data_IF_700638329561
#
_entry.id   IF_700638329561
#
_cell.length_a   1.000
_cell.length_b   1.000
_cell.length_c   1.000
_cell.angle_alpha   90.00
_cell.angle_beta   90.00
_cell.angle_gamma   90.00
#
_symmetry.space_group_name_H-M   'P 1'
#
loop_
_entity.id
_entity.type
_entity.pdbx_description
1 polymer ?
#
# COMPACT_ATOMS: atom_id res chain seq x y z
N UNK A 1 15.16 -6.83 -11.55
CA UNK A 1 13.56 -6.95 -12.21
C UNK A 1 13.47 -5.32 -11.91
N UNK A 2 12.80 -5.58 -13.15
CA UNK A 2 11.77 -4.15 -13.56
C UNK A 2 10.49 -3.94 -12.52
N UNK A 3 10.91 -2.95 -11.65
CA UNK A 3 9.93 -2.26 -11.16
C UNK A 3 8.43 -1.21 -11.76
N UNK A 4 6.90 -1.75 -11.78
CA UNK A 4 6.09 -1.09 -12.25
C UNK A 4 5.70 -0.35 -11.40
N UNK A 5 4.93 1.18 -11.60
CA UNK A 5 4.56 1.82 -10.55
C UNK A 5 3.45 2.69 -11.26
N UNK A 6 1.87 3.14 -10.73
CA UNK A 6 1.19 3.71 -11.41
C UNK A 6 0.94 5.35 -10.34
N UNK A 7 0.46 6.05 -10.91
CA UNK A 7 -0.04 7.14 -10.16
C UNK A 7 -1.43 6.75 -10.15
N UNK A 8 -1.89 7.00 -8.15
CA UNK A 8 -3.43 7.17 -8.22
C UNK A 8 -4.52 8.05 -8.58
N UNK A 9 -3.78 8.81 -9.23
CA UNK A 9 -4.67 10.31 -9.37
C UNK A 9 -5.37 9.76 -10.84
N UNK A 10 -3.78 10.00 -11.82
CA UNK A 10 -3.69 10.20 -13.16
C UNK A 10 -3.62 9.13 -13.91
N UNK A 11 -3.29 7.89 -13.31
CA UNK A 11 -3.11 6.35 -13.97
C UNK A 11 -2.09 6.12 -14.71
N UNK A 12 -0.50 7.27 -14.74
CA UNK A 12 0.30 7.40 -15.44
C UNK A 12 1.36 6.33 -14.83
N UNK A 13 2.02 5.63 -15.99
CA UNK A 13 3.16 4.29 -15.77
C UNK A 13 4.19 4.17 -15.31
N UNK A 14 5.23 4.46 -14.59
CA UNK A 14 6.44 4.65 -14.78
C UNK A 14 6.93 2.76 -14.02
N UNK A 15 8.49 2.84 -15.03
CA UNK A 15 9.06 1.58 -14.36
C UNK A 15 10.50 2.13 -14.34
N UNK A 16 11.18 1.04 -13.18
CA UNK A 16 12.43 1.30 -12.47
C UNK A 16 13.29 -0.26 -12.47
N UNK A 17 14.06 -0.15 -12.90
CA UNK A 17 15.42 -0.97 -12.31
C UNK A 17 16.02 -0.77 -11.18
N UNK A 18 16.08 0.26 -10.64
CA UNK A 18 16.52 0.45 -9.26
C UNK A 18 16.59 -0.58 -7.86
N UNK A 19 16.82 -1.16 -6.64
CA UNK A 19 16.55 -1.90 -5.81
C UNK A 19 15.32 -0.71 -5.11
N UNK A 20 14.78 -1.15 -4.55
CA UNK A 20 13.45 -0.66 -3.98
C UNK A 20 13.78 0.38 -2.75
N UNK A 21 15.28 -0.23 -1.47
CA UNK A 21 15.79 0.77 -0.84
C UNK A 21 16.07 2.15 -1.30
N UNK A 22 16.52 2.16 -2.75
CA UNK A 22 16.72 3.65 -3.05
C UNK A 22 15.67 4.18 -4.05
N UNK A 23 14.36 4.00 -4.47
CA UNK A 23 13.29 4.43 -4.57
C UNK A 23 12.33 5.23 -4.06
N UNK A 24 13.25 6.65 -3.98
CA UNK A 24 12.07 7.86 -3.64
C UNK A 24 11.02 8.03 -4.05
N UNK A 25 9.94 7.64 -2.86
CA UNK A 25 8.11 7.73 -3.36
C UNK A 25 8.06 8.93 -4.48
N UNK A 26 7.96 8.80 -5.39
CA UNK A 26 8.48 9.46 -6.46
C UNK A 26 6.61 10.20 -6.71
N UNK A 27 6.43 11.53 -6.17
CA UNK A 27 5.39 12.27 -6.63
C UNK A 27 5.00 12.19 -8.43
N UNK A 28 4.15 11.86 -9.42
CA UNK A 28 3.68 11.56 -10.04
C UNK A 28 4.35 12.97 -10.88
N UNK A 29 5.14 12.58 -12.36
CA UNK A 29 5.90 13.87 -12.92
C UNK A 29 4.52 14.74 -13.37
N UNK A 30 3.38 13.80 -13.75
CA UNK A 30 2.18 14.47 -14.81
C UNK A 30 1.73 15.09 -14.14
N UNK A 31 1.24 14.43 -12.75
CA UNK A 31 0.02 15.50 -11.75
C UNK A 31 0.60 16.21 -10.27
N UNK A 32 1.43 15.49 -9.99
CA UNK A 32 1.43 15.78 -8.52
C UNK A 32 1.30 14.79 -7.59
N UNK A 33 0.74 13.71 -8.16
CA UNK A 33 -0.09 12.89 -7.41
C UNK A 33 0.99 11.11 -7.24
N UNK A 34 0.31 10.87 -5.66
CA UNK A 34 0.91 9.82 -5.69
C UNK A 34 1.18 8.80 -6.03
N UNK A 35 2.31 8.08 -6.34
CA UNK A 35 2.87 6.90 -7.06
C UNK A 35 2.57 5.48 -6.52
N UNK A 36 2.24 4.18 -6.74
CA UNK A 36 2.70 3.18 -6.35
C UNK A 36 2.76 2.00 -7.06
N UNK A 37 3.66 1.36 -6.21
CA UNK A 37 4.21 0.33 -6.75
C UNK A 37 2.96 -0.94 -7.01
N UNK A 38 2.77 -0.90 -8.35
CA UNK A 38 2.14 -2.37 -8.94
C UNK A 38 2.51 -3.87 -8.77
N UNK A 39 4.00 -3.76 -9.70
CA UNK A 39 4.59 -5.04 -9.55
C UNK A 39 5.88 -4.95 -9.20
N UNK A 40 6.50 -5.56 -8.33
CA UNK A 40 5.33 -6.68 -7.60
C UNK A 40 4.26 -5.66 -6.75
N UNK A 41 3.10 -6.29 -6.59
CA UNK A 41 1.94 -5.40 -5.79
C UNK A 41 2.55 -4.75 -4.29
N UNK A 42 1.91 -4.39 -4.09
CA UNK A 42 2.24 -4.00 -2.63
C UNK A 42 1.10 -4.46 -1.45
N UNK A 43 1.13 -5.13 -0.05
CA UNK A 43 0.52 -5.16 0.56
C UNK A 43 -0.10 -3.87 1.05
N UNK A 44 -1.46 -4.28 1.62
CA UNK A 44 -2.05 -3.39 2.63
C UNK A 44 -1.44 -2.35 3.16
N UNK A 45 -0.28 -2.96 4.16
CA UNK A 45 0.10 -2.02 4.62
C UNK A 45 1.06 -0.87 4.37
N UNK A 46 1.85 -1.42 3.15
CA UNK A 46 2.58 -0.66 2.50
C UNK A 46 2.00 0.69 1.68
N UNK A 47 0.71 0.19 0.87
CA UNK A 47 -0.74 1.47 0.62
C UNK A 47 -0.86 1.84 1.92
N UNK A 48 -1.23 1.26 2.48
CA UNK A 48 -1.51 2.51 4.25
C UNK A 48 -0.50 3.98 4.27
N UNK A 49 0.67 2.86 4.31
CA UNK A 49 2.24 4.13 4.25
C UNK A 49 1.64 4.96 3.60
N UNK A 50 1.99 4.56 1.84
CA UNK A 50 2.43 5.28 0.55
C UNK A 50 0.92 6.62 0.68
N UNK A 51 -0.01 5.94 1.14
CA UNK A 51 -1.37 7.06 1.30
C UNK A 51 -0.89 8.14 2.61
N UNK A 52 -0.08 8.03 3.56
CA UNK A 52 0.02 8.69 4.82
C UNK A 52 -0.80 8.54 5.68
N UNK A 53 -1.36 7.61 5.73
CA UNK A 53 -2.75 7.39 6.79
C UNK A 53 -1.85 6.56 7.80
N UNK A 54 -0.48 6.00 7.96
CA UNK A 54 -0.24 5.21 8.79
C UNK A 54 1.59 5.42 8.77
N UNK A 55 2.11 5.25 9.71
CA UNK A 55 3.85 5.12 10.16
C UNK A 55 3.87 3.61 9.70
N UNK A 56 5.40 3.50 9.37
CA UNK A 56 5.83 2.33 9.63
C UNK A 56 5.88 1.91 10.76
N UNK A 57 6.34 2.75 11.87
CA UNK A 57 6.60 1.94 13.26
C UNK A 57 4.76 1.72 13.90
N UNK A 58 3.84 2.44 13.06
CA UNK A 58 2.43 1.85 13.73
C UNK A 58 2.25 0.55 13.01
N UNK A 59 2.84 0.45 11.91
CA UNK A 59 2.69 -0.97 10.99
C UNK A 59 3.32 -2.11 11.82
N UNK A 60 4.55 -1.82 12.40
CA UNK A 60 5.09 -2.50 12.73
C UNK A 60 4.75 -3.08 14.31
N UNK A 61 4.37 -1.95 14.80
CA UNK A 61 3.14 -2.14 16.31
C UNK A 61 2.01 -2.95 16.29
N UNK A 62 1.61 -2.84 15.05
CA UNK A 62 -0.20 -3.40 14.56
C UNK A 62 0.46 -4.75 14.56
N UNK A 63 1.75 -5.09 13.78
CA UNK A 63 1.81 -6.89 13.32
C UNK A 63 2.45 -7.67 14.70
N UNK A 64 3.57 -6.91 15.55
CA UNK A 64 3.44 -7.10 16.50
C UNK A 64 2.25 -7.35 17.67
N UNK A 65 1.64 -6.76 17.72
CA UNK A 65 0.39 -7.18 18.49
C UNK A 65 -0.56 -8.67 17.73
N UNK A 66 -0.50 -8.48 16.58
CA UNK A 66 -1.10 -9.78 15.63
C UNK A 66 -0.66 -10.86 15.71
N UNK A 67 1.26 -11.33 16.00
CA UNK A 67 1.93 -12.65 16.37
C UNK A 67 1.32 -12.58 17.83
N UNK A 68 1.24 -11.73 18.76
CA UNK A 68 1.15 -12.08 20.26
C UNK A 68 -0.09 -12.54 20.64
N UNK A 69 -1.52 -12.23 19.60
CA UNK A 69 -2.79 -12.87 19.76
C UNK A 69 -2.94 -14.03 19.54
N UNK A 70 -3.63 -14.86 20.47
CA UNK A 70 -4.13 -16.33 19.99
C UNK A 70 -5.14 -16.35 19.19
N UNK A 71 -6.07 -15.38 18.85
CA UNK A 71 -6.80 -15.08 17.42
C UNK A 71 -6.56 -14.94 16.72
N UNK A 72 -6.61 -15.65 15.20
CA UNK A 72 -6.25 -14.87 13.91
C UNK A 72 -7.01 -14.04 13.77
N UNK A 73 -6.64 -13.02 13.90
CA UNK A 73 -7.63 -11.60 13.48
C UNK A 73 -7.13 -11.08 12.32
N UNK A 74 -7.44 -11.06 11.19
CA UNK A 74 -6.89 -10.11 10.25
C UNK A 74 -6.49 -8.71 9.89
N UNK A 75 -5.19 -8.64 9.65
CA UNK A 75 -4.44 -7.52 9.91
C UNK A 75 -5.49 -5.84 9.57
N UNK A 76 -5.87 -5.79 8.79
CA UNK A 76 -7.17 -4.63 8.56
C UNK A 76 -8.26 -4.89 9.76
N UNK A 77 -8.59 -5.61 10.12
CA UNK A 77 -9.49 -5.45 11.49
C UNK A 77 -8.89 -5.03 12.98
N UNK A 78 -7.58 -5.68 12.91
CA UNK A 78 -6.46 -5.06 14.21
C UNK A 78 -6.22 -3.69 13.90
N UNK A 79 -6.16 -3.18 12.78
CA UNK A 79 -5.50 -1.94 12.57
C UNK A 79 -6.63 -1.15 12.99
N UNK A 80 -8.11 -1.02 12.55
CA UNK A 80 -9.53 -0.66 13.32
C UNK A 80 -9.57 -0.69 14.49
N UNK A 81 -9.54 -1.81 15.25
CA UNK A 81 -9.60 -2.34 16.04
C UNK A 81 -8.56 -0.91 17.48
N UNK A 82 -6.76 -1.10 17.03
CA UNK A 82 -6.28 -0.43 17.62
C UNK A 82 -6.45 1.32 17.32
N UNK A 83 -7.32 1.92 16.63
CA UNK A 83 -7.70 3.17 16.35
C UNK A 83 -6.62 4.03 15.57
N UNK A 84 -5.84 2.82 14.72
CA UNK A 84 -4.69 2.96 13.91
C UNK A 84 -5.62 4.06 12.38
N UNK A 85 -6.69 3.47 12.04
CA UNK A 85 -7.09 3.67 10.53
C UNK A 85 -8.82 3.19 10.69
N UNK A 86 -8.96 4.75 10.16
CA UNK A 86 -10.83 4.54 10.13
C UNK A 86 -11.04 3.55 8.58
N UNK A 87 -12.05 3.21 8.85
CA UNK A 87 -13.08 2.18 7.92
C UNK A 87 -12.88 2.81 6.91
N UNK A 88 -13.16 3.90 6.39
CA UNK A 88 -13.38 4.47 5.20
C UNK A 88 -11.99 4.24 4.41
N UNK A 89 -10.42 4.65 5.38
CA UNK A 89 -9.38 4.48 4.68
C UNK A 89 -9.12 2.89 4.58
N UNK A 90 -9.31 2.21 5.58
CA UNK A 90 -9.44 1.01 5.10
C UNK A 90 -9.94 0.11 3.65
N UNK A 91 -11.15 0.69 3.17
CA UNK A 91 -11.77 0.43 1.98
C UNK A 91 -11.24 1.36 0.87
N UNK A 92 -10.92 2.07 1.23
CA UNK A 92 -9.70 3.02 -0.27
C UNK A 92 -8.72 2.03 -0.21
N UNK A 93 -7.82 1.95 0.67
CA UNK A 93 -6.66 1.33 0.57
C UNK A 93 -7.19 -0.44 -0.14
N UNK A 94 -8.05 -1.33 0.55
CA UNK A 94 -8.26 -2.01 -0.60
C UNK A 94 -8.74 -2.35 -1.30
N UNK A 95 -9.31 -1.03 -1.90
CA UNK A 95 -10.09 -0.86 -3.13
C UNK A 95 -8.35 -0.55 -4.45
N UNK A 96 -7.53 0.46 -3.78
CA UNK A 96 -6.30 0.50 -4.75
C UNK A 96 -5.42 -0.74 -4.86
N UNK A 97 -5.46 -1.52 -3.78
CA UNK A 97 -4.56 -3.02 -3.38
C UNK A 97 -5.26 -4.42 -4.72
N UNK A 98 -6.95 -3.75 -5.14
CA UNK A 98 -7.61 -4.93 -5.74
C UNK A 98 -7.63 -4.50 -6.96
N UNK A 99 -7.10 -2.89 -7.54
CA UNK A 99 -7.17 -2.51 -8.44
C UNK A 99 -5.70 -2.44 -9.11
N UNK A 100 -4.81 -2.98 -8.55
CA UNK A 100 -3.32 -3.60 -8.17
C UNK A 100 -3.21 -4.98 -9.27
N UNK A 101 -4.27 -5.72 -8.58
CA UNK A 101 -4.34 -7.35 -8.66
C UNK A 101 -5.12 -7.71 -9.77
N UNK A 102 -6.11 -6.62 -10.54
CA UNK A 102 -6.32 -7.11 -11.45
C UNK A 102 -5.97 -6.85 -12.92
N UNK A 103 -5.10 -5.54 -12.60
CA UNK A 103 -4.20 -5.22 -13.73
C UNK A 103 -3.55 -6.69 -13.88
N UNK A 104 -3.65 -7.64 -13.72
CA UNK A 104 -3.22 -9.48 -13.78
C UNK A 104 -4.06 -10.21 -14.30
N UNK A 105 -4.69 -9.76 -14.75
CA UNK A 105 -5.79 -10.79 -14.75
C UNK A 105 -6.88 -10.29 -16.42
N UNK A 106 -6.43 -10.50 -17.16
CA UNK A 106 -7.57 -10.80 -18.87
C UNK A 106 -8.60 -9.77 -18.75
N UNK A 107 -8.52 -9.04 -20.14
CA UNK A 107 -9.74 -9.18 -20.68
C UNK A 107 -8.93 -8.52 -21.83
#
# INVERSE_FOLDING_TARGET
MAYKFKCINCGDISYSAAPLELQKFPVCEKCGGTVLRVQPPMKLGEILIALGIMSEQDLKKALEVQERMTEHLVIGRLLIKLNLIGRNELERALQIQRDMMSSSQIQ
#
